data_IF_107105738707
#
_entry.id   IF_107105738707
#
_cell.length_a   1.000
_cell.length_b   1.000
_cell.length_c   1.000
_cell.angle_alpha   90.00
_cell.angle_beta   90.00
_cell.angle_gamma   90.00
#
_symmetry.space_group_name_H-M   'P 1'
#
loop_
_entity.id
_entity.type
_entity.pdbx_description
1 polymer ?
#
# COMPACT_ATOMS: atom_id res chain seq x y z
N UNK A 1 41.74 -28.52 37.81
CA UNK A 1 42.18 -27.62 36.12
C UNK A 1 40.83 -27.58 35.46
N UNK A 2 40.53 -29.15 35.21
CA UNK A 2 39.60 -29.17 33.98
C UNK A 2 38.14 -28.35 34.14
N UNK A 3 37.65 -27.54 35.09
CA UNK A 3 36.45 -26.90 35.12
C UNK A 3 37.17 -25.67 34.96
N UNK A 4 37.87 -24.83 35.11
CA UNK A 4 38.81 -23.87 34.56
C UNK A 4 38.64 -23.46 33.06
N UNK A 5 39.20 -24.83 32.33
CA UNK A 5 39.07 -25.15 31.03
C UNK A 5 37.45 -24.87 30.71
N UNK A 6 36.68 -25.72 31.08
CA UNK A 6 34.71 -25.63 30.82
C UNK A 6 35.00 -24.09 30.51
N UNK A 7 35.03 -23.23 31.92
CA UNK A 7 34.47 -22.30 31.77
C UNK A 7 34.72 -21.07 30.74
N UNK A 8 36.10 -21.28 30.53
CA UNK A 8 36.79 -20.43 29.64
C UNK A 8 36.40 -20.46 28.20
N UNK A 9 36.29 -21.84 27.71
CA UNK A 9 35.38 -21.94 26.64
C UNK A 9 33.75 -21.62 26.60
N UNK A 10 33.02 -21.80 27.57
CA UNK A 10 31.53 -21.27 27.97
C UNK A 10 31.53 -19.85 27.50
N UNK A 11 32.51 -19.02 28.37
CA UNK A 11 32.71 -17.58 28.11
C UNK A 11 32.80 -17.02 26.72
N UNK A 12 34.12 -17.82 25.90
CA UNK A 12 34.29 -17.19 24.33
C UNK A 12 33.24 -17.13 23.67
N UNK A 13 32.33 -18.75 23.83
CA UNK A 13 31.21 -18.94 23.05
C UNK A 13 29.91 -18.01 23.37
N UNK A 14 29.62 -17.25 24.40
CA UNK A 14 29.19 -16.42 24.80
C UNK A 14 29.19 -14.87 24.36
N UNK A 15 30.38 -14.52 24.67
CA UNK A 15 31.51 -13.20 23.81
C UNK A 15 31.20 -13.33 22.54
N UNK A 16 31.66 -14.61 21.70
CA UNK A 16 31.35 -14.56 20.29
C UNK A 16 29.87 -14.32 19.64
N UNK A 17 28.58 -14.64 20.49
CA UNK A 17 27.70 -15.06 20.14
C UNK A 17 27.03 -13.36 20.75
N UNK A 18 27.84 -12.63 21.21
CA UNK A 18 27.14 -11.48 21.31
C UNK A 18 27.83 -10.50 20.22
N UNK A 19 28.93 -10.34 19.95
CA UNK A 19 29.70 -10.08 19.02
C UNK A 19 28.58 -10.45 17.72
N UNK A 20 28.77 -11.30 17.46
CA UNK A 20 27.73 -11.68 16.18
C UNK A 20 26.29 -11.11 16.43
N UNK A 21 25.74 -11.12 17.35
CA UNK A 21 24.62 -10.62 17.70
C UNK A 21 24.43 -8.89 17.13
N UNK A 22 25.45 -8.24 17.56
CA UNK A 22 26.01 -6.72 18.36
C UNK A 22 25.73 -6.21 16.51
N UNK A 23 26.38 -7.20 15.91
CA UNK A 23 26.80 -6.99 14.55
C UNK A 23 25.49 -7.34 13.71
N UNK A 24 24.62 -8.25 13.83
CA UNK A 24 23.31 -8.14 13.10
C UNK A 24 23.17 -7.27 13.66
N UNK A 25 22.43 -6.51 14.53
CA UNK A 25 21.68 -5.54 15.08
C UNK A 25 22.20 -4.42 14.37
N UNK A 26 23.35 -4.48 14.47
CA UNK A 26 23.94 -3.22 13.93
C UNK A 26 23.80 -2.80 12.38
N UNK A 27 23.28 -3.59 11.85
CA UNK A 27 23.50 -3.71 10.29
C UNK A 27 21.31 -3.77 10.30
N UNK A 28 21.00 -4.25 10.92
CA UNK A 28 19.38 -3.94 10.96
C UNK A 28 19.37 -2.58 11.05
N UNK A 29 19.86 -1.87 12.33
CA UNK A 29 19.73 -0.29 12.44
C UNK A 29 19.84 0.42 11.15
N UNK A 30 21.48 0.32 10.60
CA UNK A 30 22.00 0.89 9.47
C UNK A 30 20.77 0.62 8.24
N UNK A 31 20.18 -0.20 8.07
CA UNK A 31 19.39 -0.36 7.14
C UNK A 31 17.95 0.37 7.30
N UNK A 32 17.96 0.15 8.38
CA UNK A 32 16.98 0.82 8.57
C UNK A 32 16.53 2.32 9.04
N UNK A 33 17.72 2.84 9.23
CA UNK A 33 18.53 4.11 8.87
C UNK A 33 18.41 4.88 7.76
N UNK A 34 18.63 4.35 7.19
CA UNK A 34 19.37 4.15 5.33
C UNK A 34 17.95 4.10 5.18
N UNK A 35 16.76 3.13 4.89
CA UNK A 35 15.44 3.66 4.50
C UNK A 35 14.96 4.95 4.91
N UNK A 36 15.32 4.76 6.09
CA UNK A 36 14.31 6.44 6.84
C UNK A 36 15.15 7.73 5.96
N UNK A 37 16.15 7.61 6.05
CA UNK A 37 17.39 8.74 4.58
C UNK A 37 16.76 9.07 3.52
N UNK A 38 16.41 7.22 3.27
CA UNK A 38 16.05 7.62 1.37
C UNK A 38 14.92 8.30 1.60
N UNK A 39 13.79 8.11 1.98
CA UNK A 39 12.71 8.63 2.48
C UNK A 39 12.32 10.04 2.52
N UNK A 40 13.16 10.80 3.33
CA UNK A 40 13.09 12.18 3.36
C UNK A 40 13.78 13.33 2.20
N UNK A 41 15.16 12.34 1.63
CA UNK A 41 15.26 12.81 0.19
C UNK A 41 14.67 13.10 -0.91
N UNK A 42 14.19 11.50 -0.83
CA UNK A 42 13.31 10.85 -1.94
C UNK A 42 11.93 10.58 -1.37
N UNK A 43 10.77 11.14 -1.13
CA UNK A 43 9.51 10.52 -0.07
C UNK A 43 8.67 9.94 -1.33
N UNK A 44 8.95 10.35 -2.67
CA UNK A 44 7.82 9.84 -3.64
C UNK A 44 8.61 8.36 -4.19
N UNK A 45 10.17 8.47 -4.34
CA UNK A 45 10.80 7.24 -4.90
C UNK A 45 10.04 7.21 -6.48
N UNK A 46 9.77 8.20 -7.25
CA UNK A 46 9.43 7.94 -8.11
C UNK A 46 10.85 7.69 -9.08
N UNK A 47 10.52 6.68 -9.75
CA UNK A 47 11.05 6.33 -10.66
C UNK A 47 10.77 7.21 -12.23
N UNK A 48 11.69 7.62 -13.25
CA UNK A 48 11.72 8.54 -14.16
C UNK A 48 9.94 7.51 -14.97
N UNK A 49 9.10 8.28 -14.90
CA UNK A 49 8.01 8.12 -15.25
C UNK A 49 7.51 8.44 -16.73
N UNK A 50 7.90 8.04 -18.05
CA UNK A 50 7.52 8.39 -19.31
C UNK A 50 6.21 8.10 -19.83
N UNK A 51 5.05 9.66 -19.53
CA UNK A 51 3.82 9.60 -19.65
C UNK A 51 3.77 10.22 -21.44
N UNK A 52 3.12 8.89 -21.90
CA UNK A 52 2.76 9.85 -23.38
C UNK A 52 1.98 10.64 -23.67
N UNK A 53 2.30 12.12 -23.57
CA UNK A 53 1.07 12.85 -23.70
C UNK A 53 0.44 13.03 -24.94
N UNK A 54 0.65 12.33 -26.32
CA UNK A 54 -0.02 12.29 -27.17
C UNK A 54 -0.97 11.19 -27.03
N UNK A 55 -0.67 9.88 -26.23
CA UNK A 55 -1.64 8.44 -26.25
C UNK A 55 -2.88 9.09 -25.36
N UNK A 56 -3.94 8.59 -25.79
CA UNK A 56 -4.87 8.77 -25.03
C UNK A 56 -5.53 6.99 -24.13
N UNK A 57 -5.48 6.91 -23.17
CA UNK A 57 -5.36 6.17 -22.19
C UNK A 57 -7.02 5.36 -22.07
N UNK A 58 -7.39 3.80 -22.27
CA UNK A 58 -8.91 3.44 -21.90
C UNK A 58 -8.60 3.44 -20.46
N UNK A 59 -7.53 3.41 -19.56
CA UNK A 59 -7.76 3.39 -18.17
C UNK A 59 -6.45 4.17 -17.53
N UNK A 60 -6.71 4.82 -16.57
CA UNK A 60 -5.67 5.91 -15.82
C UNK A 60 -6.07 4.64 -14.32
N UNK A 61 -4.74 3.94 -13.96
CA UNK A 61 -4.56 3.79 -12.26
C UNK A 61 -3.74 4.28 -11.70
N UNK A 62 -4.15 4.69 -10.06
CA UNK A 62 -3.58 5.11 -9.72
C UNK A 62 -2.94 4.92 -8.36
N UNK A 63 -2.50 4.12 -7.51
CA UNK A 63 -2.44 4.12 -6.01
C UNK A 63 -0.82 3.18 -5.55
N UNK A 64 -1.04 2.37 -4.40
CA UNK A 64 -0.18 1.61 -3.72
C UNK A 64 0.40 0.33 -4.79
N UNK A 65 0.83 -0.83 -4.14
CA UNK A 65 1.35 -1.87 -4.65
C UNK A 65 -0.38 -2.70 -4.89
N UNK A 66 -1.17 -2.55 -4.42
CA UNK A 66 -2.34 -3.12 -5.35
C UNK A 66 -2.90 -3.11 -6.49
N UNK A 67 -2.48 -1.44 -6.97
CA UNK A 67 -2.55 -1.21 -8.47
C UNK A 67 -0.91 -1.59 -9.19
N UNK A 68 0.02 -1.36 -8.78
CA UNK A 68 1.07 -1.76 -9.48
C UNK A 68 1.32 -2.81 -10.28
N UNK A 69 0.83 -3.99 -9.49
CA UNK A 69 0.74 -5.47 -10.01
C UNK A 69 -0.59 -4.99 -10.97
N UNK A 70 -1.32 -4.41 -11.34
CA UNK A 70 -2.99 -4.38 -11.81
C UNK A 70 -2.34 -4.62 -13.48
N UNK A 71 -2.87 -5.74 -14.62
CA UNK A 71 -3.17 -5.18 -15.34
C UNK A 71 -4.36 -5.14 -16.06
N UNK A 72 -4.92 -4.11 -16.71
CA UNK A 72 -6.26 -4.22 -17.35
C UNK A 72 -6.45 -5.33 -18.57
N UNK A 73 -5.16 -5.38 -18.84
CA UNK A 73 -5.79 -6.19 -20.61
C UNK A 73 -5.76 -5.32 -21.52
N UNK A 74 -5.66 -3.67 -21.21
CA UNK A 74 -6.24 -2.90 -22.49
C UNK A 74 -5.24 -1.76 -22.37
N UNK A 75 -5.42 -1.02 -23.45
CA UNK A 75 -4.33 0.37 -22.85
C UNK A 75 -4.67 1.10 -21.93
N UNK A 76 -3.60 1.01 -20.70
CA UNK A 76 -3.24 1.42 -20.02
C UNK A 76 -2.42 2.35 -19.25
N UNK A 77 -2.66 3.72 -18.70
CA UNK A 77 -1.13 4.22 -17.85
C UNK A 77 -1.44 3.55 -16.07
N UNK A 78 -0.84 2.93 -15.57
CA UNK A 78 -0.50 2.43 -14.27
C UNK A 78 0.87 3.38 -13.77
N UNK A 79 -0.11 3.84 -12.74
CA UNK A 79 1.21 4.91 -11.95
C UNK A 79 0.78 3.70 -9.89
N UNK A 80 0.62 3.10 -10.29
CA UNK A 80 0.50 2.17 -9.03
C UNK A 80 2.44 1.95 -8.45
N UNK A 81 2.80 2.13 -6.89
CA UNK A 81 3.66 1.85 -6.45
C UNK A 81 3.50 1.43 -4.86
N UNK A 82 4.47 0.55 -4.82
CA UNK A 82 5.06 -0.20 -3.74
C UNK A 82 4.90 0.53 -2.35
N UNK A 83 4.38 0.72 -1.30
CA UNK A 83 4.58 1.01 -0.19
C UNK A 83 4.20 2.63 -0.19
N UNK A 84 3.35 3.07 -1.11
CA UNK A 84 3.05 4.02 -0.98
C UNK A 84 1.76 4.75 -0.14
N UNK A 85 1.99 5.29 0.71
CA UNK A 85 0.43 5.92 1.53
C UNK A 85 -0.49 7.14 0.65
N UNK A 86 -1.68 7.61 1.26
CA UNK A 86 -2.61 8.13 0.16
C UNK A 86 -1.83 9.53 0.09
N UNK A 87 -0.72 9.69 0.75
CA UNK A 87 0.15 11.41 1.18
C UNK A 87 0.51 11.23 -0.13
N UNK A 88 1.56 10.61 -0.69
CA UNK A 88 2.25 10.19 -1.43
C UNK A 88 2.26 10.04 -2.39
N UNK A 89 0.60 9.24 -2.74
CA UNK A 89 -0.45 8.72 -4.07
C UNK A 89 -0.53 10.26 -4.48
N UNK A 90 -1.30 10.84 -3.31
CA UNK A 90 -1.71 12.66 -4.05
C UNK A 90 -0.86 13.45 -4.83
N UNK A 91 0.74 13.59 -3.70
CA UNK A 91 1.66 14.31 -4.68
C UNK A 91 2.56 14.07 -5.68
N UNK A 92 2.06 12.46 -5.71
CA UNK A 92 2.98 12.08 -7.34
C UNK A 92 1.46 12.06 -8.03
N UNK A 93 -0.20 12.08 -7.78
CA UNK A 93 -1.31 12.58 -8.69
C UNK A 93 -0.68 14.25 -9.18
N UNK A 94 -0.44 15.20 -7.99
CA UNK A 94 -0.30 16.40 -8.53
C UNK A 94 0.93 16.86 -9.05
N UNK A 95 2.02 15.91 -9.56
CA UNK A 95 2.97 16.27 -10.26
C UNK A 95 2.86 15.97 -11.50
N UNK A 96 2.04 14.79 -11.54
CA UNK A 96 1.41 14.43 -12.52
C UNK A 96 0.51 15.09 -13.77
N UNK A 97 -0.57 15.37 -12.81
CA UNK A 97 -1.86 16.22 -13.46
C UNK A 97 -1.81 16.57 -14.45
N UNK A 98 -0.77 17.66 -14.37
CA UNK A 98 -0.87 18.16 -16.32
C UNK A 98 -0.38 17.16 -17.51
N UNK A 99 0.43 16.57 -17.01
CA UNK A 99 0.45 15.11 -18.14
C UNK A 99 -0.41 13.91 -18.25
N UNK A 100 -1.56 13.76 -17.39
CA UNK A 100 -2.64 12.94 -17.72
C UNK A 100 -3.71 13.70 -18.32
N UNK A 101 -3.84 13.95 -19.11
CA UNK A 101 -4.53 14.89 -19.86
C UNK A 101 -5.97 14.34 -19.80
N UNK A 102 -6.33 13.25 -20.37
CA UNK A 102 -7.27 12.15 -19.81
C UNK A 102 -7.27 10.78 -20.50
N UNK A 103 -8.32 9.71 -19.42
CA UNK A 103 -8.62 8.80 -20.07
C UNK A 103 -10.05 8.62 -19.79
N UNK A 104 -10.56 7.32 -20.24
CA UNK A 104 -12.01 6.96 -20.38
C UNK A 104 -12.18 6.52 -18.94
N UNK A 105 -11.25 5.58 -18.00
CA UNK A 105 -12.10 5.31 -16.81
C UNK A 105 -10.39 5.69 -16.09
N UNK A 106 -10.67 6.81 -15.04
CA UNK A 106 -9.95 6.84 -13.98
C UNK A 106 -9.95 5.67 -12.44
N UNK A 107 -8.96 4.90 -12.07
CA UNK A 107 -9.10 3.92 -10.93
C UNK A 107 -8.63 4.28 -9.72
N UNK A 108 -8.78 4.50 -8.72
CA UNK A 108 -8.01 5.06 -7.66
C UNK A 108 -8.16 4.09 -6.53
N UNK A 109 -6.48 3.33 -5.84
CA UNK A 109 -6.85 2.78 -4.49
C UNK A 109 -5.66 3.93 -3.46
N UNK A 110 -6.48 3.97 -2.60
CA UNK A 110 -5.25 4.39 -1.23
C UNK A 110 -5.60 3.61 -0.01
N UNK A 111 -5.06 3.53 0.79
CA UNK A 111 -5.23 3.66 2.36
C UNK A 111 -4.23 2.55 2.98
N UNK A 112 -3.92 1.27 2.06
CA UNK A 112 -3.40 0.40 2.64
C UNK A 112 -1.93 0.32 3.40
N UNK A 113 -0.91 1.31 2.89
CA UNK A 113 -0.11 1.97 3.52
C UNK A 113 -0.21 2.78 4.44
N UNK A 114 -1.62 3.49 4.88
CA UNK A 114 -1.85 4.11 5.93
C UNK A 114 -2.36 3.52 6.87
N UNK A 115 -3.18 2.59 6.69
CA UNK A 115 -3.36 1.39 7.99
C UNK A 115 -2.33 0.66 8.41
N UNK A 116 -0.95 0.24 7.58
CA UNK A 116 0.03 -0.33 8.06
C UNK A 116 0.72 0.97 9.11
N UNK A 117 0.67 2.12 8.87
CA UNK A 117 1.65 3.23 9.34
C UNK A 117 0.54 3.92 10.52
N UNK A 118 -0.46 2.88 11.30
CA UNK A 118 -1.06 3.00 12.34
C UNK A 118 -0.75 1.94 13.10
N UNK A 119 -0.30 1.44 12.85
CA UNK A 119 0.58 -0.23 13.35
C UNK A 119 1.42 0.19 14.09
N UNK A 120 1.79 1.83 13.97
CA UNK A 120 3.57 1.79 14.34
C UNK A 120 3.26 3.25 15.02
N UNK A 121 1.82 4.10 14.81
CA UNK A 121 1.76 5.13 15.57
C UNK A 121 -0.08 5.52 16.08
N UNK A 122 -0.04 4.58 16.74
CA UNK A 122 -1.49 4.40 17.17
C UNK A 122 -2.37 5.80 17.52
N UNK A 123 -1.41 6.32 18.17
CA UNK A 123 -1.49 7.56 18.40
C UNK A 123 -2.16 9.04 17.55
N UNK A 124 -2.02 8.66 16.24
CA UNK A 124 -2.50 9.59 15.59
C UNK A 124 -3.29 9.18 14.57
N UNK A 125 -3.98 7.43 14.68
CA UNK A 125 -5.04 6.69 13.94
C UNK A 125 -6.13 8.03 13.48
N UNK A 126 -6.84 8.94 14.35
CA UNK A 126 -8.10 9.19 13.24
C UNK A 126 -7.86 10.72 12.47
N UNK A 127 -6.29 10.90 12.67
CA UNK A 127 -5.65 11.99 11.76
C UNK A 127 -5.19 11.26 10.61
N UNK A 128 -4.64 9.79 10.74
CA UNK A 128 -4.20 9.11 9.19
C UNK A 128 -5.34 8.89 8.20
N UNK A 129 -6.12 8.46 9.44
CA UNK A 129 -7.41 8.05 8.41
C UNK A 129 -8.07 9.34 7.71
N UNK A 130 -8.51 10.41 8.41
CA UNK A 130 -8.94 11.71 7.80
C UNK A 130 -8.24 12.17 6.75
N UNK A 131 -6.78 12.02 6.75
CA UNK A 131 -5.76 12.25 5.62
C UNK A 131 -6.04 11.69 4.59
N UNK A 132 -5.71 10.06 4.81
CA UNK A 132 -6.61 9.30 3.82
C UNK A 132 -8.02 9.88 3.09
N UNK A 133 -8.43 9.96 3.77
CA UNK A 133 -10.27 10.53 3.31
C UNK A 133 -10.22 11.70 2.50
N UNK A 134 -9.33 12.54 2.99
CA UNK A 134 -9.01 14.43 2.20
C UNK A 134 -8.30 14.04 1.13
N UNK A 135 -6.97 13.25 0.83
CA UNK A 135 -6.44 13.30 -0.07
C UNK A 135 -6.87 12.49 -1.19
N UNK A 136 -7.87 11.21 -0.84
CA UNK A 136 -8.66 10.56 -1.52
C UNK A 136 -9.45 11.45 -2.67
N UNK A 137 -10.40 12.36 -1.72
CA UNK A 137 -11.51 13.36 -2.12
C UNK A 137 -10.77 14.35 -2.70
N UNK A 138 -9.95 14.96 -2.53
CA UNK A 138 -8.81 15.84 -3.87
C UNK A 138 -8.41 15.09 -5.23
N UNK A 139 -8.09 14.13 -4.79
CA UNK A 139 -7.54 13.20 -6.66
C UNK A 139 -8.85 12.89 -7.10
N UNK A 140 -10.41 12.69 -6.78
CA UNK A 140 -11.18 12.54 -7.12
C UNK A 140 -11.92 13.82 -7.71
N UNK A 141 -11.83 15.05 -7.10
CA UNK A 141 -12.27 16.49 -7.49
C UNK A 141 -11.71 16.94 -8.61
N UNK A 142 -9.97 16.82 -8.74
CA UNK A 142 -9.68 17.33 -9.42
C UNK A 142 -9.30 16.61 -11.44
N UNK A 143 -10.50 15.44 -10.86
CA UNK A 143 -10.77 14.43 -12.56
C UNK A 143 -12.29 14.99 -12.82
N UNK A 144 -13.26 15.00 -12.03
CA UNK A 144 -14.62 15.08 -12.31
C UNK A 144 -14.82 15.04 -13.73
N UNK A 145 -14.31 15.91 -14.49
CA UNK A 145 -14.17 16.80 -15.58
C UNK A 145 -13.51 15.88 -16.77
N UNK A 146 -12.05 15.31 -16.31
CA UNK A 146 -11.51 14.80 -16.88
C UNK A 146 -11.34 13.31 -17.53
N UNK A 147 -12.25 12.45 -16.93
CA UNK A 147 -12.39 11.27 -16.95
C UNK A 147 -13.59 10.84 -17.50
N UNK A 148 -14.41 9.86 -18.01
CA UNK A 148 -15.84 9.58 -18.32
C UNK A 148 -16.34 9.16 -16.75
N UNK A 149 -15.48 8.36 -16.35
CA UNK A 149 -15.84 7.07 -15.11
C UNK A 149 -14.64 7.35 -14.43
N UNK A 150 -14.75 7.59 -12.81
CA UNK A 150 -14.07 7.84 -11.66
C UNK A 150 -14.59 6.16 -11.24
N UNK A 151 -13.25 5.29 -10.52
CA UNK A 151 -13.42 4.52 -10.06
C UNK A 151 -12.87 4.44 -8.42
N UNK A 152 -12.96 3.95 -7.41
CA UNK A 152 -12.54 3.94 -5.96
C UNK A 152 -12.90 2.27 -5.47
N UNK A 153 -11.07 2.19 -4.76
CA UNK A 153 -11.25 0.89 -4.55
C UNK A 153 -11.15 0.59 -3.02
N UNK A 154 -11.87 -0.25 -2.32
CA UNK A 154 -11.77 -0.07 -0.84
C UNK A 154 -10.77 -1.50 -0.76
N UNK A 155 -10.07 -1.17 0.71
CA UNK A 155 -8.44 -1.94 0.78
C UNK A 155 -9.47 -3.56 0.97
N UNK A 156 -8.51 -4.10 0.30
CA UNK A 156 -8.75 -6.02 0.33
C UNK A 156 -8.83 -6.15 1.57
N UNK A 157 -9.34 -7.28 2.09
CA UNK A 157 -9.08 -8.20 3.29
C UNK A 157 -7.70 -8.72 3.11
N UNK A 158 -6.95 -8.94 4.44
CA UNK A 158 -5.74 -9.48 4.57
C UNK A 158 -6.25 -11.39 4.34
N UNK A 159 -6.07 -12.13 3.18
CA UNK A 159 -5.76 -13.42 3.01
C UNK A 159 -5.32 -14.19 4.33
N UNK A 160 -4.72 -13.46 4.45
CA UNK A 160 -3.78 -14.73 5.38
C UNK A 160 -3.00 -13.76 6.26
N UNK A 161 -3.43 -14.07 7.65
CA UNK A 161 -2.30 -13.22 8.89
C UNK A 161 -1.27 -13.64 8.96
N UNK A 162 -0.62 -12.27 8.60
CA UNK A 162 1.23 -13.12 8.77
C UNK A 162 1.51 -13.14 10.24
N UNK A 163 2.06 -13.77 10.80
CA UNK A 163 2.57 -14.26 11.98
C UNK A 163 2.98 -12.69 13.00
N UNK A 164 4.29 -11.90 12.25
CA UNK A 164 4.57 -10.91 13.08
C UNK A 164 3.24 -9.57 13.27
N UNK A 165 2.20 -9.79 12.79
CA UNK A 165 1.29 -8.66 12.89
C UNK A 165 0.67 -9.33 14.60
N UNK A 166 0.53 -10.63 14.93
CA UNK A 166 0.19 -10.79 16.53
C UNK A 166 0.72 -10.50 17.31
N UNK A 167 2.18 -9.54 17.39
CA UNK A 167 2.84 -8.87 18.24
C UNK A 167 2.75 -7.35 18.29
N UNK A 168 2.07 -6.66 17.08
CA UNK A 168 1.46 -5.51 16.77
C UNK A 168 -0.06 -5.10 17.26
N UNK A 169 -0.13 -3.79 17.52
CA UNK A 169 -1.76 -3.62 17.62
C UNK A 169 -2.62 -3.86 16.31
N UNK A 170 -2.73 -4.90 15.96
CA UNK A 170 -3.30 -5.76 14.45
C UNK A 170 -4.85 -5.22 15.04
N UNK A 171 -5.48 -5.06 15.75
CA UNK A 171 -7.26 -4.82 16.32
C UNK A 171 -7.05 -3.69 15.61
N UNK A 172 -5.93 -2.55 15.99
CA UNK A 172 -5.97 -0.87 15.43
C UNK A 172 -6.05 -1.10 14.02
N UNK A 173 -5.38 -1.79 13.12
CA UNK A 173 -5.37 -2.10 11.82
C UNK A 173 -6.47 -2.26 11.53
N UNK A 174 -7.02 -3.44 11.67
CA UNK A 174 -8.24 -3.89 11.57
C UNK A 174 -9.19 -3.12 11.58
N UNK A 175 -9.38 -2.59 12.29
CA UNK A 175 -10.77 -1.80 12.79
C UNK A 175 -10.69 -0.23 12.02
N UNK A 176 -9.24 0.28 11.44
CA UNK A 176 -8.70 1.48 10.92
C UNK A 176 -9.64 1.14 9.22
N UNK A 177 -8.68 0.11 8.63
CA UNK A 177 -9.01 -0.26 7.68
C UNK A 177 -10.58 -0.89 7.24
N UNK A 178 -11.43 -1.09 8.33
CA UNK A 178 -13.02 -1.18 7.70
C UNK A 178 -13.73 0.23 7.84
N UNK A 179 -12.67 1.32 9.16
CA UNK A 179 -13.40 2.67 8.68
C UNK A 179 -13.14 3.31 7.76
N UNK A 180 -11.73 3.14 7.38
CA UNK A 180 -11.25 3.97 5.57
C UNK A 180 -11.96 2.86 4.93
N UNK A 181 -12.45 1.86 4.68
CA UNK A 181 -13.52 1.04 3.25
C UNK A 181 -14.57 2.07 3.15
N UNK A 182 -15.13 2.04 4.70
CA UNK A 182 -16.60 2.46 4.90
C UNK A 182 -16.52 3.80 4.33
N UNK A 183 -15.66 5.19 4.50
CA UNK A 183 -15.43 6.29 4.40
C UNK A 183 -15.23 6.28 2.84
N UNK A 184 -14.34 5.15 1.76
CA UNK A 184 -14.21 5.33 0.40
C UNK A 184 -15.90 4.81 -0.01
N UNK A 185 -16.32 4.20 0.86
CA UNK A 185 -18.08 3.58 0.21
C UNK A 185 -19.02 5.17 0.00
N UNK A 186 -18.56 5.73 1.21
CA UNK A 186 -19.06 7.26 1.31
C UNK A 186 -19.22 7.98 0.13
N UNK A 187 -17.70 8.07 0.02
CA UNK A 187 -17.15 8.99 -0.99
C UNK A 187 -17.57 8.69 -1.99
N UNK A 188 -17.73 7.20 -2.82
CA UNK A 188 -18.07 6.93 -3.59
C UNK A 188 -19.63 7.27 -3.90
N UNK A 189 -20.35 6.91 -3.06
CA UNK A 189 -22.01 7.39 -2.96
C UNK A 189 -22.14 8.86 -3.03
N UNK A 190 -21.13 9.59 -2.41
CA UNK A 190 -21.35 10.95 -2.37
C UNK A 190 -20.77 11.60 -3.33
N UNK A 191 -20.07 11.58 -4.31
CA UNK A 191 -19.70 11.89 -5.42
C UNK A 191 -20.19 11.38 -6.78
N UNK A 192 -21.26 10.20 -6.45
CA UNK A 192 -22.14 9.47 -7.58
C UNK A 192 -20.95 8.64 -8.57
N UNK A 193 -20.23 8.13 -8.02
CA UNK A 193 -18.87 7.51 -8.37
C UNK A 193 -18.85 5.97 -8.66
N UNK A 194 -17.80 4.77 -9.49
CA UNK A 194 -18.17 3.95 -8.91
C UNK A 194 -16.89 3.17 -8.00
N UNK A 195 -17.32 2.12 -7.61
CA UNK A 195 -17.17 1.46 -6.58
C UNK A 195 -16.52 -0.06 -6.98
N UNK A 196 -15.28 -0.29 -6.49
CA UNK A 196 -15.16 -1.55 -6.89
C UNK A 196 -14.52 -1.71 -5.07
N UNK A 197 -15.68 -2.68 -5.06
CA UNK A 197 -15.70 -3.56 -3.04
C UNK A 197 -14.97 -4.88 -3.20
N UNK A 198 -13.50 -4.31 -3.54
CA UNK A 198 -12.38 -5.52 -2.77
C UNK A 198 -12.45 -6.24 -1.64
N UNK A 199 -12.87 -5.30 -0.38
CA UNK A 199 -13.25 -5.92 0.82
C UNK A 199 -14.46 -6.87 0.78
N UNK A 200 -15.17 -6.63 0.47
CA UNK A 200 -16.79 -7.41 0.07
C UNK A 200 -16.71 -8.24 -0.69
N UNK A 201 -15.97 -8.23 -2.39
CA UNK A 201 -16.01 -9.35 -2.88
C UNK A 201 -14.74 -10.50 -2.46
N UNK A 202 -13.77 -10.48 -1.51
CA UNK A 202 -12.32 -11.49 -1.63
C UNK A 202 -13.23 -11.41 0.17
N UNK A 203 -14.07 -10.90 1.13
CA UNK A 203 -13.81 -11.10 2.63
C UNK A 203 -14.06 -12.54 3.36
N UNK A 204 -14.48 -13.19 2.60
CA UNK A 204 -14.97 -14.79 2.81
C UNK A 204 -13.78 -15.65 1.82
N UNK A 205 -12.78 -15.15 1.30
CA UNK A 205 -11.68 -15.53 0.58
C UNK A 205 -10.38 -16.05 1.54
N UNK A 206 -10.02 -16.79 1.53
CA UNK A 206 -8.44 -16.98 2.52
C UNK A 206 -7.57 -17.37 1.47
N UNK A 207 -6.33 -17.94 2.00
CA UNK A 207 -5.04 -18.06 1.62
C UNK A 207 -4.78 -17.48 0.03
N UNK A 208 -3.83 -18.80 -1.18
CA UNK A 208 -3.07 -18.24 -1.91
C UNK A 208 -3.36 -18.13 -3.34
N UNK A 209 -5.15 -18.73 -2.89
CA UNK A 209 -5.96 -18.87 -4.20
C UNK A 209 -6.06 -17.56 -4.84
N UNK A 210 -6.00 -16.32 -3.84
CA UNK A 210 -6.07 -14.91 -4.52
C UNK A 210 -5.34 -13.76 -4.17
N UNK A 211 -4.36 -14.65 -3.13
CA UNK A 211 -3.35 -13.61 -2.60
C UNK A 211 -1.53 -14.25 -2.96
N UNK A 212 -0.67 -13.38 -3.61
CA UNK A 212 0.48 -13.88 -3.08
C UNK A 212 1.49 -14.11 -2.27
N UNK A 213 1.15 -13.06 -1.53
CA UNK A 213 1.78 -13.43 0.27
C UNK A 213 0.71 -13.11 1.24
N UNK A 214 -0.57 -13.57 0.98
CA UNK A 214 -1.76 -13.04 2.37
C UNK A 214 -2.17 -11.70 2.31
N UNK A 215 -1.12 -10.38 1.49
CA UNK A 215 -1.99 -9.17 1.31
C UNK A 215 -2.47 -9.12 0.09
N UNK A 216 -1.55 -9.14 -0.96
CA UNK A 216 -1.04 -8.90 -2.37
C UNK A 216 -2.10 -9.70 -2.97
N UNK A 217 -3.19 -9.16 -3.87
CA UNK A 217 -4.05 -9.69 -4.54
C UNK A 217 -2.85 -10.66 -5.69
N UNK A 218 -3.54 -11.54 -6.49
CA UNK A 218 -2.52 -12.21 -7.78
C UNK A 218 -3.15 -12.16 -9.07
N UNK A 219 -2.91 -12.94 -9.72
CA UNK A 219 -3.59 -12.48 -10.98
C UNK A 219 -5.29 -13.24 -11.06
N UNK A 220 -5.43 -14.13 -10.50
CA UNK A 220 -7.09 -14.38 -10.25
C UNK A 220 -7.94 -13.31 -9.41
N UNK A 221 -7.16 -13.21 -8.53
CA UNK A 221 -8.17 -11.76 -8.11
C UNK A 221 -8.37 -10.65 -8.95
N UNK A 222 -6.88 -10.16 -9.61
CA UNK A 222 -7.19 -9.15 -10.66
C UNK A 222 -7.89 -9.26 -12.29
N UNK A 223 -8.56 -10.60 -12.49
CA UNK A 223 -8.98 -11.39 -13.20
C UNK A 223 -10.62 -11.06 -13.22
N UNK A 224 -11.30 -11.17 -11.46
CA UNK A 224 -12.66 -10.83 -11.25
C UNK A 224 -12.26 -9.68 -11.15
N UNK A 225 -11.91 -8.65 -10.95
CA UNK A 225 -11.65 -6.78 -10.61
C UNK A 225 -11.65 -6.23 -12.09
N UNK A 226 -11.01 -6.90 -13.07
CA UNK A 226 -11.35 -6.70 -14.73
C UNK A 226 -12.21 -6.92 -15.16
N UNK A 227 -13.50 -7.71 -14.67
CA UNK A 227 -14.73 -8.21 -14.89
C UNK A 227 -15.65 -6.79 -14.28
N UNK A 228 -15.58 -6.23 -13.09
CA UNK A 228 -16.16 -4.95 -12.86
C UNK A 228 -15.59 -3.69 -12.87
N UNK A 229 -15.02 -3.87 -13.79
CA UNK A 229 -14.55 -2.30 -14.81
C UNK A 229 -14.61 -2.23 -16.32
N UNK A 230 -15.16 -3.31 -17.16
CA UNK A 230 -15.40 -3.40 -18.34
C UNK A 230 -16.40 -2.86 -18.91
#
# INVERSE_FOLDING_TARGET
MKKSCLLIKIFLIAFSFTIIFSIIIFQIFYRCLDKYNDTRLDPLRMPEIKIDTAKKYDYVLIGDSHVQYWSTGNNSLNLGMTGQTSEQIKLKYLLLKDEIKSGKKLIISVGANDVKSIATNPGNKEEIIKKCVENLQLIISENKNKFDRIYVITIPPDFQVSFPYNFINYEDTFTSKLKINEEIRKTALKNKIGLIDTYEIFKNKTGNEYSIDGVHMNVIAYKILNEKIR
#
